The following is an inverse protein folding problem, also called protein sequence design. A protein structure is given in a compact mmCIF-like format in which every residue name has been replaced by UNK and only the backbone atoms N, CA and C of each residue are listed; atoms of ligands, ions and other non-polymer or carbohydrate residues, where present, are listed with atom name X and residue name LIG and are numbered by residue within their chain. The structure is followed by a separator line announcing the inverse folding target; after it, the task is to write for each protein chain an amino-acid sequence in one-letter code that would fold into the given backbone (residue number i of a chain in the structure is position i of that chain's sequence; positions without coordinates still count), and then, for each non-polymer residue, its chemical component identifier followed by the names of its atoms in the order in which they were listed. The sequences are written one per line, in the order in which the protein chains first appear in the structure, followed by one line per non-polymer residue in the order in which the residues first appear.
data_IF_753568768368
#
_entry.id   IF_753568768368
#
_cell.length_a   1.000
_cell.length_b   1.000
_cell.length_c   1.000
_cell.angle_alpha   90.00
_cell.angle_beta   90.00
_cell.angle_gamma   90.00
#
_symmetry.space_group_name_H-M   'P 1'
#
loop_
_entity.id
_entity.type
_entity.pdbx_description
1 polymer ?
#
# COMPACT_ATOMS: atom_id res chain seq x y z
N UNK A 1 -29.97 -7.64 57.17
CA UNK A 1 -29.04 -8.39 56.79
C UNK A 1 -28.61 -8.86 55.82
N UNK A 2 -28.11 -7.45 54.56
CA UNK A 2 -28.72 -7.57 53.41
C UNK A 2 -27.16 -6.67 52.88
N UNK A 3 -26.22 -6.98 52.81
CA UNK A 3 -24.97 -6.08 52.37
C UNK A 3 -23.37 -6.99 51.90
N UNK A 4 -23.82 -8.44 51.81
CA UNK A 4 -22.66 -9.01 51.50
C UNK A 4 -22.44 -9.91 50.42
N UNK A 5 -23.78 -10.40 49.65
CA UNK A 5 -24.59 -11.23 49.16
C UNK A 5 -24.42 -10.49 47.18
N UNK A 6 -24.56 -9.26 47.53
CA UNK A 6 -24.66 -8.18 45.97
C UNK A 6 -23.20 -7.74 46.17
N UNK A 7 -22.16 -7.92 46.83
CA UNK A 7 -20.92 -7.15 46.40
C UNK A 7 -19.86 -8.50 46.15
N UNK A 8 -20.27 -9.84 46.56
CA UNK A 8 -19.48 -10.93 45.62
C UNK A 8 -20.21 -10.76 44.46
N UNK A 9 -21.54 -10.45 43.97
CA UNK A 9 -21.94 -10.56 42.75
C UNK A 9 -21.55 -9.39 41.50
N UNK A 10 -21.31 -8.76 42.59
CA UNK A 10 -20.70 -7.35 41.17
C UNK A 10 -19.29 -7.61 41.03
N UNK A 11 -18.73 -7.81 41.96
CA UNK A 11 -17.34 -8.52 41.72
C UNK A 11 -16.94 -9.41 40.82
N UNK A 12 -17.63 -10.58 40.81
CA UNK A 12 -18.05 -11.75 39.66
C UNK A 12 -18.07 -11.32 38.46
N UNK A 13 -19.37 -10.49 38.19
CA UNK A 13 -19.83 -10.11 37.14
C UNK A 13 -18.67 -9.12 36.40
N UNK A 14 -18.07 -8.31 36.84
CA UNK A 14 -16.69 -7.43 37.00
C UNK A 14 -15.43 -8.29 36.46
N UNK A 15 -15.24 -8.98 36.97
CA UNK A 15 -13.91 -10.00 36.71
C UNK A 15 -14.09 -11.37 35.41
N UNK A 16 -15.42 -11.18 35.02
CA UNK A 16 -15.96 -11.99 33.70
C UNK A 16 -15.80 -10.74 32.99
N UNK A 17 -16.26 -10.15 32.65
CA UNK A 17 -16.48 -8.57 31.92
C UNK A 17 -14.92 -8.20 31.36
N UNK A 18 -14.20 -8.34 32.44
CA UNK A 18 -12.69 -8.06 32.54
C UNK A 18 -11.70 -9.55 31.64
N UNK A 19 -12.15 -10.19 32.18
CA UNK A 19 -11.83 -11.31 31.66
C UNK A 19 -12.16 -11.83 30.07
N UNK A 20 -13.23 -11.30 29.97
CA UNK A 20 -13.92 -11.26 28.20
C UNK A 20 -13.09 -10.33 27.25
N UNK A 21 -12.35 -9.37 27.97
CA UNK A 21 -11.67 -7.80 27.51
C UNK A 21 -9.72 -8.42 27.38
N UNK A 22 -9.74 -9.62 28.04
CA UNK A 22 -8.34 -9.99 27.53
C UNK A 22 -8.42 -11.35 26.47
N UNK A 23 -9.50 -11.37 25.37
CA UNK A 23 -8.65 -11.97 24.15
C UNK A 23 -7.68 -10.66 23.58
N UNK A 24 -6.64 -12.14 23.51
CA UNK A 24 -5.61 -11.72 23.11
C UNK A 24 -6.24 -10.80 21.71
N UNK A 25 -5.08 -9.75 21.62
CA UNK A 25 -5.51 -8.75 20.69
C UNK A 25 -5.09 -9.61 19.46
N UNK A 26 -5.62 -10.37 18.85
CA UNK A 26 -5.58 -10.92 17.67
C UNK A 26 -5.28 -10.18 16.54
N UNK A 27 -3.94 -10.37 15.72
CA UNK A 27 -4.08 -10.15 14.82
C UNK A 27 -4.79 -10.06 13.83
N UNK A 28 -5.55 -9.32 13.01
CA UNK A 28 -6.60 -9.63 12.23
C UNK A 28 -6.15 -9.99 10.71
N UNK A 29 -5.66 -11.01 9.89
CA UNK A 29 -5.52 -10.77 8.55
C UNK A 29 -6.45 -10.42 7.57
N UNK A 30 -6.77 -9.42 7.38
CA UNK A 30 -7.77 -8.90 6.31
C UNK A 30 -7.26 -9.20 4.99
N UNK A 31 -6.21 -9.50 4.62
CA UNK A 31 -5.83 -9.51 3.24
C UNK A 31 -6.42 -11.20 2.83
N UNK A 32 -5.92 -11.79 3.92
CA UNK A 32 -6.80 -13.74 3.69
C UNK A 32 -8.08 -13.34 3.85
N UNK A 33 -8.56 -12.73 4.63
CA UNK A 33 -10.17 -12.77 4.72
C UNK A 33 -11.28 -11.64 3.66
N UNK A 34 -10.51 -11.29 2.76
CA UNK A 34 -11.05 -10.27 1.57
C UNK A 34 -11.85 -11.39 0.55
N UNK A 35 -12.82 -11.51 0.25
CA UNK A 35 -13.47 -11.77 -1.19
C UNK A 35 -13.19 -11.55 -2.07
N UNK A 36 -11.76 -11.74 -2.89
CA UNK A 36 -11.23 -11.00 -3.89
C UNK A 36 -10.05 -10.96 -3.99
N UNK A 37 -9.13 -10.04 -4.06
CA UNK A 37 -7.47 -9.52 -4.11
C UNK A 37 -7.79 -8.42 -3.29
N UNK A 38 -6.51 -8.65 -2.16
CA UNK A 38 -6.31 -7.95 -0.96
C UNK A 38 -4.84 -7.80 -0.66
N UNK A 39 -3.93 -7.00 -0.94
CA UNK A 39 -2.50 -6.75 -0.50
C UNK A 39 -2.13 -5.89 -0.12
N UNK A 40 -1.69 -6.08 0.68
CA UNK A 40 -1.03 -4.53 1.71
C UNK A 40 -1.61 -3.92 2.80
N UNK A 41 -3.05 -4.45 3.22
CA UNK A 41 -4.29 -4.19 4.14
C UNK A 41 -3.62 -4.53 6.05
N UNK A 42 -2.79 -5.28 5.89
CA UNK A 42 -2.70 -6.30 6.99
C UNK A 42 -1.21 -4.98 8.04
N UNK A 43 -1.35 -4.77 9.18
CA UNK A 43 -0.51 -4.50 10.04
C UNK A 43 0.82 -4.64 9.71
N UNK A 44 1.38 -3.83 9.31
CA UNK A 44 3.30 -4.25 9.34
C UNK A 44 4.06 -3.87 10.70
N UNK A 45 4.67 -4.16 11.47
CA UNK A 45 5.79 -3.98 11.93
C UNK A 45 6.45 -2.91 11.82
N UNK A 46 7.62 -3.23 10.09
CA UNK A 46 8.79 -1.99 9.25
C UNK A 46 7.24 -1.59 8.23
N UNK A 47 6.96 -0.57 8.17
CA UNK A 47 6.65 0.22 7.65
C UNK A 47 7.43 1.19 6.37
N UNK A 48 7.40 1.54 5.37
CA UNK A 48 8.44 2.50 5.01
C UNK A 48 7.46 4.39 5.32
N UNK A 49 7.81 5.12 4.72
CA UNK A 49 6.88 6.39 5.23
C UNK A 49 6.08 6.82 3.85
N UNK A 50 6.22 5.89 2.78
CA UNK A 50 5.42 5.61 1.70
C UNK A 50 5.22 3.84 1.96
N UNK A 51 3.58 3.86 1.68
CA UNK A 51 3.01 2.70 1.14
C UNK A 51 1.85 2.93 0.65
N UNK A 52 1.48 1.77 0.07
CA UNK A 52 0.52 1.33 -0.75
C UNK A 52 0.24 0.10 -0.32
N UNK A 53 -1.58 -0.42 -0.87
CA UNK A 53 -2.22 -1.40 -1.00
C UNK A 53 -2.92 -1.60 -2.24
N UNK A 54 -3.39 -2.87 -2.80
CA UNK A 54 -4.36 -2.75 -4.10
C UNK A 54 -5.39 -3.87 -3.54
N UNK A 55 -6.23 -3.41 -4.15
CA UNK A 55 -7.15 -4.71 -4.14
C UNK A 55 -8.23 -4.61 -5.23
N UNK A 56 -9.35 -5.84 -5.24
CA UNK A 56 -10.54 -6.02 -6.69
C UNK A 56 -11.23 -7.21 -5.65
N UNK A 57 -12.51 -7.03 -5.93
CA UNK A 57 -13.76 -7.98 -5.81
C UNK A 57 -13.46 -9.33 -6.60
N UNK A 58 -12.41 -9.51 -7.18
CA UNK A 58 -12.36 -10.57 -8.10
C UNK A 58 -10.99 -11.18 -8.18
N UNK A 59 -10.46 -12.04 -8.24
CA UNK A 59 -8.99 -12.47 -8.69
C UNK A 59 -8.96 -13.36 -9.91
N UNK A 60 -9.30 -13.01 -11.01
CA UNK A 60 -9.72 -13.81 -12.45
C UNK A 60 -9.88 -12.50 -13.32
N UNK A 61 -9.26 -11.95 -14.20
CA UNK A 61 -9.53 -11.34 -15.39
C UNK A 61 -9.06 -11.13 -16.31
N UNK A 62 -9.94 -10.66 -17.42
CA UNK A 62 -9.48 -10.91 -19.10
C UNK A 62 -8.32 -9.89 -19.29
N UNK A 63 -7.26 -10.57 -19.46
CA UNK A 63 -5.97 -9.94 -19.44
C UNK A 63 -5.81 -8.65 -19.92
N UNK A 64 -7.09 -8.00 -21.00
CA UNK A 64 -6.99 -6.67 -21.66
C UNK A 64 -7.76 -5.29 -20.81
N UNK A 65 -7.83 -6.02 -19.47
CA UNK A 65 -8.72 -5.17 -18.26
C UNK A 65 -8.61 -5.87 -16.86
N UNK A 66 -7.35 -5.83 -16.73
CA UNK A 66 -7.11 -6.10 -15.21
C UNK A 66 -7.24 -4.97 -14.31
N UNK A 67 -8.31 -4.60 -14.01
CA UNK A 67 -8.35 -2.57 -13.40
C UNK A 67 -8.51 -3.68 -11.58
N UNK A 68 -7.27 -2.35 -10.86
CA UNK A 68 -7.41 -2.80 -9.12
C UNK A 68 -7.65 -1.12 -8.27
N UNK A 69 -8.53 -0.99 -7.48
CA UNK A 69 -8.28 -0.47 -6.62
C UNK A 69 -7.00 -0.07 -5.96
N UNK A 70 -6.13 1.05 -6.20
CA UNK A 70 -5.27 1.24 -5.44
C UNK A 70 -5.25 2.12 -4.87
N UNK A 71 -4.66 2.44 -3.69
CA UNK A 71 -4.44 2.72 -2.35
C UNK A 71 -2.86 3.21 -2.27
N UNK A 72 -2.77 4.34 -1.82
CA UNK A 72 -1.59 4.74 -1.75
C UNK A 72 -1.29 5.85 -0.51
N UNK A 73 -0.33 6.77 0.56
CA UNK A 73 -0.25 6.95 1.25
C UNK A 73 1.10 7.40 1.90
N UNK A 74 1.02 8.64 3.08
CA UNK A 74 2.39 8.32 4.43
C UNK A 74 1.76 8.03 5.10
N UNK A 75 2.67 7.60 6.49
CA UNK A 75 2.51 7.07 7.25
C UNK A 75 3.16 7.56 8.70
N UNK A 76 4.42 7.59 8.76
CA UNK A 76 4.98 7.85 9.90
C UNK A 76 5.73 9.82 9.43
N UNK A 77 5.52 10.18 8.40
CA UNK A 77 6.45 11.00 7.80
C UNK A 77 6.06 11.51 6.69
N UNK A 78 5.75 13.08 6.41
CA UNK A 78 4.98 13.35 5.08
C UNK A 78 6.28 13.16 3.96
N UNK A 79 6.15 13.46 2.41
CA UNK A 79 7.32 13.12 1.79
C UNK A 79 8.17 14.19 1.91
N UNK A 80 7.62 15.56 2.05
CA UNK A 80 8.84 16.52 2.29
C UNK A 80 9.54 16.80 3.16
N UNK A 81 9.49 15.59 4.03
CA UNK A 81 10.70 15.74 5.38
C UNK A 81 12.13 15.08 4.34
N UNK A 82 12.19 14.60 3.15
CA UNK A 82 13.07 14.29 2.61
C UNK A 82 14.10 14.78 2.03
N UNK A 83 13.61 16.31 1.82
CA UNK A 83 14.10 17.78 1.34
C UNK A 83 14.65 18.79 2.29
N UNK A 84 14.43 18.01 3.54
CA UNK A 84 14.88 19.32 4.40
C UNK A 84 16.47 19.90 4.56
N UNK A 85 17.30 19.33 4.03
CA UNK A 85 18.48 19.65 3.98
C UNK A 85 19.17 19.27 2.30
N UNK A 86 18.10 19.58 1.40
CA UNK A 86 18.80 18.53 0.26
C UNK A 86 19.51 19.42 -0.97
N UNK A 87 20.51 18.44 -1.40
CA UNK A 87 21.43 18.52 -2.41
C UNK A 87 19.89 18.46 -4.03
N UNK A 88 19.06 18.36 -3.74
CA UNK A 88 18.26 18.07 -4.45
C UNK A 88 17.31 18.22 -4.60
N UNK A 89 16.54 18.74 -6.11
CA UNK A 89 15.01 19.54 -5.90
C UNK A 89 13.66 18.16 -5.73
N UNK A 90 12.62 18.94 -4.98
CA UNK A 90 11.56 18.34 -4.77
C UNK A 90 10.64 18.43 -6.41
N UNK A 91 10.16 17.34 -6.83
CA UNK A 91 9.50 17.10 -8.33
C UNK A 91 7.98 16.64 -7.65
N UNK A 92 7.71 15.62 -7.52
CA UNK A 92 6.49 15.08 -7.62
C UNK A 92 6.69 13.73 -6.58
N UNK A 93 5.42 12.88 -6.06
CA UNK A 93 5.19 11.69 -6.38
C UNK A 93 4.36 10.89 -7.33
N UNK A 94 5.41 10.04 -7.99
CA UNK A 94 4.62 9.48 -9.34
C UNK A 94 4.32 7.95 -9.14
N UNK A 95 3.29 7.32 -9.61
CA UNK A 95 2.63 6.04 -9.46
C UNK A 95 2.81 5.33 -11.02
N UNK A 96 3.59 3.78 -10.55
CA UNK A 96 3.66 3.19 -11.86
C UNK A 96 3.19 1.79 -11.67
N UNK A 97 2.67 0.80 -12.71
CA UNK A 97 3.21 -0.17 -12.30
C UNK A 97 4.48 -0.62 -13.15
N UNK A 98 5.30 -1.80 -13.00
CA UNK A 98 6.59 -2.55 -13.02
C UNK A 98 6.54 -4.06 -13.14
N UNK A 99 6.90 -4.37 -14.43
CA UNK A 99 7.40 -5.98 -14.23
C UNK A 99 9.40 -5.84 -14.68
N UNK A 100 9.93 -5.97 -13.51
CA UNK A 100 10.96 -6.31 -13.46
C UNK A 100 11.99 -5.70 -12.07
N UNK A 101 12.83 -5.08 -12.55
CA UNK A 101 13.62 -4.53 -11.68
C UNK A 101 13.97 -2.82 -11.54
N UNK A 102 13.69 -2.03 -10.62
CA UNK A 102 13.45 -0.74 -10.35
C UNK A 102 14.89 -0.36 -10.40
N UNK A 103 15.45 0.71 -11.35
CA UNK A 103 17.06 1.66 -10.88
C UNK A 103 16.13 3.03 -10.26
N UNK A 104 17.57 3.29 -9.71
CA UNK A 104 17.19 4.55 -8.40
C UNK A 104 17.28 5.83 -9.35
N UNK A 105 17.95 5.47 -10.53
CA UNK A 105 18.46 6.97 -11.03
C UNK A 105 17.86 6.76 -12.42
N UNK A 106 17.09 7.78 -13.29
CA UNK A 106 16.64 8.15 -14.46
C UNK A 106 16.81 9.38 -15.14
N UNK A 107 16.65 9.48 -17.16
CA UNK A 107 17.15 11.13 -17.48
C UNK A 107 15.36 11.57 -17.35
N UNK A 108 14.62 10.05 -17.49
CA UNK A 108 12.90 10.74 -17.29
C UNK A 108 12.12 10.26 -16.79
N UNK A 109 11.61 11.15 -15.32
CA UNK A 109 10.54 9.62 -14.30
C UNK A 109 9.88 9.01 -15.39
N UNK A 110 8.62 9.75 -15.89
CA UNK A 110 7.64 9.34 -17.01
C UNK A 110 7.93 8.45 -17.83
N UNK A 111 9.37 7.98 -18.22
CA UNK A 111 9.35 7.43 -19.29
C UNK A 111 10.27 6.50 -18.89
N UNK A 112 10.00 5.57 -18.04
CA UNK A 112 11.50 4.12 -17.03
C UNK A 112 11.55 3.31 -18.12
N UNK A 113 12.14 2.89 -18.62
CA UNK A 113 12.06 1.38 -19.25
C UNK A 113 11.46 0.10 -17.88
N UNK A 114 10.54 -0.21 -18.13
CA UNK A 114 9.70 -1.84 -17.72
C UNK A 114 8.98 -1.43 -17.01
N UNK A 115 8.47 0.24 -16.46
CA UNK A 115 7.51 1.19 -15.16
C UNK A 115 6.62 1.64 -16.61
N UNK A 116 5.36 1.13 -16.31
CA UNK A 116 4.03 2.02 -16.70
C UNK A 116 3.38 3.36 -16.14
N UNK A 117 3.65 4.38 -16.26
CA UNK A 117 3.64 5.69 -15.44
C UNK A 117 1.99 5.63 -15.67
N UNK A 118 1.21 6.14 -14.07
CA UNK A 118 -0.10 6.06 -14.30
C UNK A 118 -0.64 7.45 -13.78
N UNK A 119 0.34 8.13 -13.08
CA UNK A 119 -0.04 9.41 -12.06
C UNK A 119 0.99 9.90 -11.40
N UNK A 120 0.97 11.91 -11.35
CA UNK A 120 1.36 12.34 -10.90
C UNK A 120 0.98 13.11 -9.87
N UNK A 121 1.52 13.34 -8.28
CA UNK A 121 0.69 14.17 -7.57
C UNK A 121 1.73 15.18 -7.26
N UNK A 122 1.39 16.47 -6.62
CA UNK A 122 2.38 17.46 -6.26
C UNK A 122 2.75 17.29 -4.94
N UNK A 123 4.06 17.14 -4.35
CA UNK A 123 4.34 17.21 -3.17
C UNK A 123 3.59 17.43 -2.38
N UNK A 124 2.96 19.03 -2.07
CA UNK A 124 2.43 19.58 -1.51
C UNK A 124 1.14 18.79 -1.46
N UNK A 125 1.07 18.51 -2.43
CA UNK A 125 -0.79 17.99 -2.43
C UNK A 125 -0.60 16.44 -1.31
N UNK A 126 0.42 15.34 -1.41
CA UNK A 126 0.47 14.44 -1.05
C UNK A 126 1.64 14.66 0.14
N UNK A 127 1.71 15.56 0.88
CA UNK A 127 2.27 16.00 1.98
C UNK A 127 0.75 16.10 3.20
N UNK A 128 -0.17 16.51 2.63
CA UNK A 128 -1.53 16.47 3.07
C UNK A 128 -2.02 15.69 3.91
N UNK A 129 -2.61 15.70 4.87
CA UNK A 129 -3.47 14.74 6.13
C UNK A 129 -4.31 13.83 4.83
N UNK A 130 -5.07 14.18 4.16
CA UNK A 130 -5.81 13.39 2.95
C UNK A 130 -4.89 12.23 2.73
N UNK A 131 -3.26 12.31 2.68
CA UNK A 131 -2.76 11.08 2.05
C UNK A 131 -2.04 10.22 3.27
N UNK A 132 -2.75 11.43 5.05
CA UNK A 132 -2.15 10.32 5.60
C UNK A 132 -2.59 8.61 6.19
N UNK A 133 -2.33 8.26 6.22
CA UNK A 133 -2.33 6.39 6.20
C UNK A 133 -2.55 6.32 7.66
N UNK A 134 -3.61 5.38 7.91
CA UNK A 134 -3.71 4.79 9.41
C UNK A 134 -3.29 3.61 9.93
N UNK A 135 -2.39 3.02 11.00
CA UNK A 135 -2.33 1.58 11.12
C UNK A 135 -1.79 1.29 12.33
N UNK A 136 -3.27 0.13 12.40
CA UNK A 136 -3.17 -0.46 13.64
C UNK A 136 -3.70 -2.10 13.55
N UNK A 137 -3.00 -2.70 14.69
CA UNK A 137 -3.16 -4.22 14.83
C UNK A 137 -4.39 -4.80 14.42
N UNK A 138 -5.18 -4.19 14.99
CA UNK A 138 -6.69 -3.99 14.73
C UNK A 138 -7.44 -3.77 13.58
N UNK A 139 -7.41 -2.91 12.93
CA UNK A 139 -7.63 -2.48 11.65
C UNK A 139 -6.66 -2.43 10.83
N UNK A 140 -5.45 -2.84 10.81
CA UNK A 140 -4.24 -2.81 9.75
C UNK A 140 -4.31 -1.25 9.53
N UNK A 141 -4.04 -1.47 7.86
CA UNK A 141 -3.53 -0.15 7.71
C UNK A 141 -4.84 0.35 6.81
N UNK A 142 -5.50 1.57 7.29
CA UNK A 142 -6.53 2.35 6.62
C UNK A 142 -6.05 3.28 5.80
N UNK A 143 -6.23 3.22 4.23
CA UNK A 143 -6.06 4.45 3.64
C UNK A 143 -7.49 5.41 2.89
N UNK A 144 -7.38 7.27 3.18
CA UNK A 144 -8.37 7.62 2.70
C UNK A 144 -8.26 8.02 1.18
N UNK A 145 -7.04 7.69 0.71
CA UNK A 145 -6.80 8.09 -1.08
C UNK A 145 -6.76 6.84 -2.05
N UNK A 146 -7.71 6.30 -2.73
CA UNK A 146 -7.07 5.67 -3.75
C UNK A 146 -7.68 6.01 -5.29
N UNK A 147 -7.10 5.08 -6.29
CA UNK A 147 -7.50 5.59 -7.90
C UNK A 147 -7.38 3.95 -8.10
N UNK A 148 -8.65 3.94 -9.42
CA UNK A 148 -8.80 2.68 -10.00
C UNK A 148 -7.87 2.87 -11.18
N UNK A 149 -6.98 1.95 -11.14
CA UNK A 149 -6.11 1.70 -12.30
C UNK A 149 -5.51 0.44 -13.81
N UNK A 150 -5.67 0.49 -14.52
CA UNK A 150 -5.61 -0.90 -15.49
C UNK A 150 -4.54 -1.18 -15.52
N UNK A 151 -3.81 -2.23 -14.92
CA UNK A 151 -2.49 -3.13 -15.47
C UNK A 151 -2.34 -3.48 -17.14
N UNK A 152 -1.37 -2.46 -17.64
CA UNK A 152 -1.33 -2.73 -18.95
C UNK A 152 -1.03 -4.39 -19.20
N UNK A 153 -1.42 -4.63 -19.97
CA UNK A 153 -1.13 -6.04 -20.71
C UNK A 153 0.14 -6.50 -20.94
N UNK A 154 1.03 -5.74 -21.54
CA UNK A 154 2.47 -5.66 -21.89
C UNK A 154 3.21 -6.21 -21.00
N UNK A 155 2.67 -5.55 -19.16
CA UNK A 155 3.24 -6.20 -18.23
C UNK A 155 2.96 -7.79 -17.93
N UNK A 156 2.29 -8.61 -18.12
CA UNK A 156 2.26 -10.06 -18.22
C UNK A 156 2.76 -10.45 -19.15
N UNK A 157 4.17 -10.46 -19.56
CA UNK A 157 5.71 -11.10 -20.48
C UNK A 157 5.40 -12.48 -19.85
N UNK A 158 5.36 -13.05 -19.06
CA UNK A 158 5.65 -14.92 -18.43
C UNK A 158 4.33 -14.96 -18.65
N UNK A 159 4.32 -16.94 -18.42
CA UNK A 159 2.80 -17.85 -18.07
C UNK A 159 2.95 -17.10 -16.46
N UNK A 160 3.32 -16.52 -15.55
CA UNK A 160 3.27 -15.99 -14.15
C UNK A 160 4.58 -15.33 -14.20
N UNK A 161 3.94 -14.37 -13.15
CA UNK A 161 5.03 -13.76 -12.79
C UNK A 161 4.61 -12.67 -11.30
N UNK A 162 5.02 -11.63 -11.07
CA UNK A 162 5.09 -10.51 -10.57
C UNK A 162 5.17 -9.22 -11.07
N UNK A 163 3.73 -8.37 -10.92
CA UNK A 163 3.50 -6.69 -11.12
C UNK A 163 3.98 -5.98 -9.82
N UNK A 164 4.99 -5.11 -9.98
CA UNK A 164 4.78 -4.41 -8.71
C UNK A 164 4.01 -3.05 -9.02
N UNK A 165 3.41 -2.54 -8.03
CA UNK A 165 2.47 -1.11 -7.84
C UNK A 165 3.12 -0.21 -6.79
N UNK A 166 4.20 0.79 -7.69
CA UNK A 166 4.64 1.37 -6.97
C UNK A 166 4.76 2.70 -6.18
N UNK A 167 4.64 3.56 -5.62
CA UNK A 167 4.74 4.94 -5.18
C UNK A 167 6.17 5.38 -4.90
N UNK A 168 6.42 6.41 -5.71
CA UNK A 168 7.67 6.92 -5.74
C UNK A 168 7.75 8.48 -5.72
N UNK A 169 8.58 8.50 -4.34
CA UNK A 169 9.09 10.55 -4.34
C UNK A 169 10.18 10.52 -4.58
N UNK A 170 10.06 11.77 -5.97
CA UNK A 170 11.04 12.02 -7.15
C UNK A 170 11.32 13.13 -6.70
N UNK A 171 12.81 13.09 -7.03
CA UNK A 171 13.27 13.69 -7.03
C UNK A 171 14.34 14.57 -7.81
N UNK A 172 14.91 16.16 -8.00
CA UNK A 172 15.88 16.05 -9.60
C UNK A 172 17.36 16.63 -9.00
N UNK A 173 18.39 16.13 -9.36
CA UNK A 173 19.68 16.39 -8.90
C UNK A 173 19.81 17.65 -9.97
N UNK A 174 20.01 18.88 -9.78
CA UNK A 174 20.61 19.48 -10.69
C UNK A 174 21.87 19.89 -11.37
N UNK A 175 23.08 19.03 -10.30
CA UNK A 175 24.60 19.28 -10.91
C UNK A 175 24.57 18.06 -12.12
N UNK A 176 23.68 17.21 -11.50
CA UNK A 176 23.89 15.46 -12.27
C UNK A 176 22.84 15.94 -13.78
N UNK A 177 21.89 16.84 -13.59
CA UNK A 177 20.64 16.58 -14.38
C UNK A 177 20.15 15.25 -14.55
N UNK A 178 19.72 14.67 -13.51
CA UNK A 178 19.28 13.42 -13.49
C UNK A 178 17.64 13.64 -12.16
N UNK A 179 16.54 12.46 -12.52
CA UNK A 179 16.34 12.15 -11.67
C UNK A 179 16.21 11.33 -11.00
N UNK A 180 16.13 11.26 -9.37
CA UNK A 180 16.05 9.92 -8.52
C UNK A 180 15.25 9.54 -7.61
N UNK A 181 14.98 8.71 -6.86
CA UNK A 181 13.67 8.37 -6.01
C UNK A 181 14.36 8.26 -4.43
N UNK A 182 14.08 9.04 -3.37
CA UNK A 182 14.45 10.07 -2.49
C UNK A 182 13.55 8.66 -1.41
N UNK A 183 12.47 8.32 -1.57
CA UNK A 183 11.78 7.55 -0.52
C UNK A 183 10.56 6.76 -1.42
N UNK A 184 10.22 5.50 -0.99
CA UNK A 184 8.84 4.79 -1.54
C UNK A 184 7.73 4.04 -1.05
N UNK A 185 7.36 3.65 -1.59
CA UNK A 185 6.34 1.95 -0.90
C UNK A 185 5.97 1.60 -2.01
N UNK A 186 6.07 -0.18 -2.04
CA UNK A 186 5.64 -0.82 -3.32
C UNK A 186 4.81 -2.13 -2.78
N UNK A 187 4.02 -2.65 -3.71
CA UNK A 187 3.41 -3.91 -3.60
C UNK A 187 3.23 -4.79 -5.14
N UNK A 188 3.92 -5.82 -4.61
CA UNK A 188 3.95 -7.40 -5.55
C UNK A 188 2.09 -7.83 -5.59
N UNK A 189 1.99 -7.94 -6.63
CA UNK A 189 0.59 -8.40 -6.84
C UNK A 189 1.29 -9.64 -7.89
N UNK A 190 1.24 -10.88 -7.51
CA UNK A 190 1.41 -12.26 -8.35
C UNK A 190 0.26 -12.64 -9.07
N UNK A 191 0.67 -13.19 -10.41
CA UNK A 191 -0.11 -13.37 -11.62
C UNK A 191 0.31 -14.62 -12.24
N UNK A 192 -0.86 -15.64 -12.61
CA UNK A 192 -0.56 -16.65 -13.59
C UNK A 192 -1.68 -16.54 -14.57
N UNK A 193 -1.17 -17.16 -15.43
CA UNK A 193 -2.28 -17.18 -16.86
C UNK A 193 -3.23 -18.87 -16.39
N UNK A 194 -4.34 -18.74 -16.82
CA UNK A 194 -5.12 -19.90 -16.78
C UNK A 194 -5.52 -19.90 -18.03
N UNK A 195 -5.62 -19.14 -19.25
CA UNK A 195 -5.71 -19.33 -20.70
C UNK A 195 -5.19 -18.10 -21.65
N UNK A 196 -5.11 -18.32 -22.11
CA UNK A 196 -4.83 -17.18 -23.26
C UNK A 196 -5.16 -15.46 -23.07
N UNK A 197 -6.13 -15.41 -22.37
CA UNK A 197 -7.14 -14.03 -22.10
C UNK A 197 -7.31 -14.08 -21.02
N UNK A 198 -7.35 -15.19 -20.08
CA UNK A 198 -7.60 -14.98 -18.91
C UNK A 198 -6.19 -15.07 -18.15
N UNK A 199 -6.21 -14.16 -16.59
CA UNK A 199 -4.65 -14.24 -15.59
C UNK A 199 -6.00 -14.17 -14.41
N UNK A 200 -5.00 -14.53 -13.65
CA UNK A 200 -5.63 -14.88 -11.82
C UNK A 200 -4.66 -14.26 -11.17
N UNK A 201 -5.02 -13.11 -10.30
CA UNK A 201 -4.05 -12.20 -9.46
C UNK A 201 -4.23 -13.04 -8.29
N UNK A 202 -3.06 -12.89 -7.21
CA UNK A 202 -2.75 -13.39 -5.93
C UNK A 202 -1.71 -12.64 -5.02
N UNK A 203 -1.87 -12.74 -3.81
CA UNK A 203 -0.82 -12.25 -2.77
C UNK A 203 0.71 -12.85 -2.93
#
# INVERSE_FOLDING_TARGET
MIKIRNLCFVLIVSFVLLGLSSCDLDFVDIDKNYDGLSIGFNHEYETLDITCAVRSNQTEFNINNVTLDCYYGWYTRAPNHFYKDSLYDPVCIALYFNYGMWNEEFDDYQNIENMHFLKEISIEEFSTEAFNMKMTKQEGKTFEQHSEFTIPNELFVEPGGSILFYVLNVAWNPEQNVYFTCGFGFRSIGFKYIDEETVRLYK
#
